data_IF_587968941375
#
_entry.id   IF_587968941375
#
_cell.length_a   1.000
_cell.length_b   1.000
_cell.length_c   1.000
_cell.angle_alpha   90.00
_cell.angle_beta   90.00
_cell.angle_gamma   90.00
#
_symmetry.space_group_name_H-M   'P 1'
#
loop_
_entity.id
_entity.type
_entity.pdbx_description
1 polymer ?
#
# COMPACT_ATOMS: atom_id res chain seq x y z
N UNK A 1 11.18 -9.58 -37.82
CA UNK A 1 11.78 -10.34 -36.13
C UNK A 1 11.86 -9.21 -35.41
N UNK A 2 12.91 -8.34 -35.49
CA UNK A 2 13.19 -6.91 -34.72
C UNK A 2 12.02 -6.02 -34.57
N UNK A 3 11.39 -5.70 -35.37
CA UNK A 3 10.13 -4.66 -34.91
C UNK A 3 8.95 -5.78 -34.04
N UNK A 4 8.85 -6.88 -34.76
CA UNK A 4 7.80 -7.92 -34.38
C UNK A 4 8.19 -7.63 -32.49
N UNK A 5 9.03 -8.07 -32.30
CA UNK A 5 10.08 -8.26 -30.86
C UNK A 5 9.62 -6.56 -30.28
N UNK A 6 10.04 -5.62 -31.08
CA UNK A 6 9.98 -4.21 -30.89
C UNK A 6 8.39 -3.68 -29.96
N UNK A 7 7.39 -4.41 -30.67
CA UNK A 7 6.11 -4.02 -30.44
C UNK A 7 6.01 -4.98 -29.65
N UNK A 8 6.20 -6.12 -29.77
CA UNK A 8 5.95 -7.16 -28.09
C UNK A 8 6.68 -6.51 -27.20
N UNK A 9 7.83 -5.97 -26.71
CA UNK A 9 8.46 -5.42 -25.73
C UNK A 9 7.92 -4.22 -25.11
N UNK A 10 7.31 -3.23 -26.20
CA UNK A 10 6.78 -1.68 -26.13
C UNK A 10 5.68 -1.58 -26.37
N UNK A 11 4.62 -2.04 -27.34
CA UNK A 11 3.08 -2.17 -27.24
C UNK A 11 1.95 -2.30 -26.51
N UNK A 12 2.82 -3.86 -25.95
CA UNK A 12 1.41 -4.72 -25.41
C UNK A 12 1.81 -4.64 -23.80
N UNK A 13 2.42 -3.68 -23.30
CA UNK A 13 2.13 -3.90 -21.33
C UNK A 13 0.83 -2.90 -21.40
N UNK A 14 -0.35 -3.58 -21.41
CA UNK A 14 -1.73 -2.95 -21.26
C UNK A 14 -1.87 -2.52 -20.34
N UNK A 15 -0.88 -2.91 -18.96
CA UNK A 15 -0.58 -1.64 -17.87
C UNK A 15 0.23 -0.67 -17.79
N UNK A 16 1.10 -0.39 -18.68
CA UNK A 16 1.76 0.66 -18.77
C UNK A 16 1.06 2.47 -18.85
N UNK A 17 1.40 2.90 -17.68
CA UNK A 17 0.49 4.12 -18.02
C UNK A 17 1.46 5.48 -18.77
N UNK A 18 0.00 6.40 -19.15
CA UNK A 18 0.74 7.54 -19.71
C UNK A 18 2.12 8.52 -19.10
N UNK A 19 2.34 9.29 -19.82
CA UNK A 19 3.77 10.00 -19.56
C UNK A 19 3.20 11.40 -18.05
N UNK A 20 1.89 11.76 -18.27
CA UNK A 20 1.76 11.97 -17.21
C UNK A 20 1.54 11.44 -15.47
N UNK A 21 0.91 10.20 -16.11
CA UNK A 21 0.62 9.66 -14.83
C UNK A 21 2.00 9.34 -14.51
N UNK A 22 3.55 8.82 -14.95
CA UNK A 22 4.81 8.60 -14.76
C UNK A 22 5.52 9.44 -14.02
N UNK A 23 5.02 10.54 -14.92
CA UNK A 23 5.56 11.75 -14.26
C UNK A 23 5.42 12.32 -12.78
N UNK A 24 4.20 12.03 -12.53
CA UNK A 24 3.89 12.43 -11.57
C UNK A 24 4.20 11.29 -10.19
N UNK A 25 4.21 9.89 -10.59
CA UNK A 25 4.89 8.86 -10.01
C UNK A 25 6.34 9.27 -9.19
N UNK A 26 6.91 9.45 -10.67
CA UNK A 26 8.77 9.68 -10.15
C UNK A 26 9.17 10.98 -9.50
N UNK A 27 8.04 11.93 -9.17
CA UNK A 27 7.87 12.74 -8.68
C UNK A 27 7.80 13.10 -6.85
N UNK A 28 6.77 11.86 -6.61
CA UNK A 28 6.15 11.60 -5.56
C UNK A 28 6.95 10.65 -4.89
N UNK A 29 7.87 9.56 -5.61
CA UNK A 29 8.44 8.08 -5.11
C UNK A 29 9.15 8.48 -5.63
N UNK A 30 11.06 9.20 -5.82
CA UNK A 30 11.84 9.26 -6.37
C UNK A 30 12.45 8.07 -5.92
N UNK A 31 13.07 7.17 -6.49
CA UNK A 31 14.28 6.07 -6.68
C UNK A 31 13.62 4.74 -6.15
N UNK A 32 12.28 5.02 -6.34
CA UNK A 32 11.28 3.34 -6.31
C UNK A 32 12.42 2.66 -7.01
N UNK A 33 12.16 1.27 -7.01
CA UNK A 33 12.60 0.09 -7.73
C UNK A 33 11.01 -1.11 -7.57
N UNK A 34 11.75 -1.97 -8.37
CA UNK A 34 10.83 -3.34 -8.76
C UNK A 34 9.45 -2.75 -8.84
N UNK A 35 9.07 -1.62 -10.02
CA UNK A 35 7.93 -1.12 -10.31
C UNK A 35 7.10 -1.95 -11.30
N UNK A 36 5.86 -2.10 -11.00
CA UNK A 36 4.75 -3.26 -11.29
C UNK A 36 3.08 -1.97 -11.61
N UNK A 37 3.26 -2.42 -12.41
CA UNK A 37 1.85 -1.24 -12.70
C UNK A 37 0.24 -2.48 -13.53
N UNK A 38 -0.93 -1.70 -12.59
CA UNK A 38 -1.98 -2.75 -12.85
C UNK A 38 -3.21 -2.04 -13.31
N UNK A 39 -3.64 -1.86 -14.26
CA UNK A 39 -4.70 -1.34 -14.31
C UNK A 39 -6.65 -2.01 -13.51
N UNK A 40 -6.64 -0.74 -13.04
CA UNK A 40 -7.87 -1.43 -12.65
C UNK A 40 -9.46 -1.22 -13.18
N UNK A 41 -10.25 -1.94 -13.06
CA UNK A 41 -11.29 -2.02 -13.58
C UNK A 41 -12.31 -0.63 -13.83
N UNK A 42 -11.85 0.23 -12.70
CA UNK A 42 -12.57 1.70 -12.57
C UNK A 42 -11.77 2.66 -13.92
N UNK A 43 -10.41 2.40 -14.25
CA UNK A 43 -9.58 2.97 -14.88
C UNK A 43 -8.35 3.65 -14.26
N UNK A 44 -8.76 3.41 -12.89
CA UNK A 44 -7.66 3.77 -12.13
C UNK A 44 -6.58 3.38 -11.89
N UNK A 45 -5.21 3.56 -11.35
CA UNK A 45 -3.66 2.40 -11.99
C UNK A 45 -3.31 1.86 -10.52
N UNK A 46 -2.69 1.06 -10.42
CA UNK A 46 -2.60 0.41 -9.07
C UNK A 46 -0.91 0.18 -9.39
N UNK A 47 0.09 0.85 -8.55
CA UNK A 47 1.48 0.15 -8.42
C UNK A 47 2.10 -0.25 -7.11
N UNK A 48 2.40 -1.08 -7.80
CA UNK A 48 3.52 -2.21 -6.54
C UNK A 48 5.04 -1.43 -7.06
N UNK A 49 6.15 -1.25 -5.99
CA UNK A 49 7.11 -0.47 -5.46
C UNK A 49 8.01 -0.49 -4.53
N UNK A 50 9.32 -0.66 -4.49
CA UNK A 50 10.02 -0.48 -3.54
C UNK A 50 10.76 0.77 -3.36
N UNK A 51 10.58 1.82 -2.05
CA UNK A 51 11.50 2.44 -1.85
C UNK A 51 12.52 2.23 -0.57
N UNK A 52 13.59 2.61 -0.60
CA UNK A 52 14.70 1.59 0.91
C UNK A 52 14.38 0.79 1.36
N UNK A 53 13.74 -0.63 -0.24
CA UNK A 53 13.61 -1.81 0.49
C UNK A 53 12.08 -1.71 1.00
N UNK A 54 11.57 -0.67 1.31
CA UNK A 54 10.21 -0.64 1.93
C UNK A 54 9.03 -0.99 0.89
N UNK A 55 7.82 -2.37 1.06
CA UNK A 55 7.57 -2.15 -0.31
C UNK A 55 5.95 -1.34 -0.40
N UNK A 56 5.62 -0.48 -0.81
CA UNK A 56 4.48 0.10 -1.01
C UNK A 56 3.54 0.00 -2.09
N UNK A 57 2.04 0.27 -2.55
CA UNK A 57 1.45 -0.16 -3.15
C UNK A 57 0.21 1.67 -2.93
N UNK A 58 0.60 2.17 -4.56
CA UNK A 58 0.16 3.28 -4.66
C UNK A 58 -1.03 3.63 -6.05
N UNK A 59 -1.90 4.59 -5.74
CA UNK A 59 -3.49 3.96 -6.77
C UNK A 59 -2.96 5.43 -7.02
N UNK A 60 -3.06 5.62 -8.12
CA UNK A 60 -3.76 6.97 -9.00
C UNK A 60 -4.23 6.78 -10.50
N UNK A 61 -5.00 8.30 -10.47
CA UNK A 61 -5.86 8.45 -12.16
C UNK A 61 -5.00 8.22 -12.73
N UNK A 62 -5.75 7.98 -14.21
CA UNK A 62 -5.22 8.35 -15.40
C UNK A 62 -4.48 9.52 -15.42
N UNK A 63 -4.79 10.31 -15.31
CA UNK A 63 -4.07 12.22 -15.26
C UNK A 63 -3.32 12.05 -14.48
N UNK A 64 -2.74 11.00 -13.46
CA UNK A 64 -1.44 11.64 -12.83
C UNK A 64 -1.94 11.82 -11.32
N UNK A 65 -2.86 12.10 -10.90
CA UNK A 65 -3.20 12.20 -9.45
C UNK A 65 -3.15 11.20 -8.71
N UNK A 66 -2.91 11.53 -7.71
CA UNK A 66 -2.14 10.80 -6.52
C UNK A 66 -3.60 10.79 -5.82
N UNK A 67 -3.62 9.05 -6.04
CA UNK A 67 -5.08 8.70 -4.54
C UNK A 67 -4.71 8.58 -3.15
N UNK A 68 -3.86 7.23 -3.17
CA UNK A 68 -3.88 6.86 -1.87
C UNK A 68 -2.24 5.79 -2.08
N UNK A 69 -1.71 5.86 -0.47
CA UNK A 69 -0.38 4.88 -0.78
C UNK A 69 -0.46 4.03 0.41
N UNK A 70 -0.33 2.40 0.24
CA UNK A 70 -0.43 1.68 1.44
C UNK A 70 1.32 1.32 1.46
N UNK A 71 1.76 1.34 3.03
CA UNK A 71 3.17 1.29 3.52
C UNK A 71 3.17 0.05 4.42
N UNK A 72 3.99 -0.89 3.88
CA UNK A 72 3.90 -2.16 5.06
C UNK A 72 5.11 -1.67 5.69
N UNK A 73 4.66 -1.32 6.71
CA UNK A 73 5.12 -0.76 7.63
C UNK A 73 5.74 -1.91 8.91
N UNK A 74 7.02 -2.01 8.79
CA UNK A 74 7.79 -3.37 9.29
C UNK A 74 7.48 -2.42 11.26
N UNK A 75 7.15 -3.82 11.85
CA UNK A 75 6.55 -3.45 13.02
C UNK A 75 7.97 -3.13 14.13
N UNK A 76 9.11 -3.26 13.80
CA UNK A 76 10.47 -2.45 14.63
C UNK A 76 10.79 -1.31 14.32
N UNK A 77 9.90 -0.54 13.15
CA UNK A 77 9.84 1.17 12.71
C UNK A 77 9.11 1.63 13.27
N UNK A 78 8.24 1.04 13.97
CA UNK A 78 6.23 1.14 14.53
C UNK A 78 7.35 2.27 15.77
N UNK A 79 6.76 3.39 16.80
CA UNK A 79 7.27 4.34 17.26
C UNK A 79 6.97 3.44 18.43
N UNK A 80 7.64 3.36 19.54
CA UNK A 80 7.14 2.97 20.91
C UNK A 80 5.79 3.25 21.18
N UNK A 81 5.59 4.38 21.62
CA UNK A 81 4.23 4.47 21.91
C UNK A 81 2.52 3.84 21.42
N UNK A 82 3.66 3.75 19.47
CA UNK A 82 2.06 3.15 19.34
C UNK A 82 2.21 2.04 19.20
N UNK A 83 3.55 1.12 19.05
CA UNK A 83 3.54 -0.34 19.71
C UNK A 83 3.02 -0.90 20.83
N UNK A 84 2.90 0.18 21.67
CA UNK A 84 2.92 -0.45 23.57
C UNK A 84 0.97 -0.33 23.10
N UNK A 85 0.60 0.57 22.30
CA UNK A 85 -1.14 0.85 22.21
C UNK A 85 -1.43 -0.58 22.14
N UNK A 86 -0.90 -0.87 21.04
CA UNK A 86 -1.67 -1.99 20.42
C UNK A 86 -1.53 -3.65 20.75
N UNK A 87 -0.22 -3.72 21.21
CA UNK A 87 0.50 -4.80 21.57
C UNK A 87 -0.13 -5.28 22.96
N UNK A 88 -1.32 -4.37 23.90
CA UNK A 88 -1.84 -4.73 24.75
C UNK A 88 -3.34 -5.23 24.27
N UNK A 89 -3.41 -5.42 23.12
CA UNK A 89 -4.94 -6.37 22.44
C UNK A 89 -4.33 -7.84 22.05
N UNK A 90 -2.72 -7.80 21.85
CA UNK A 90 -2.18 -9.21 21.34
C UNK A 90 -0.92 -8.61 20.36
N UNK A 91 -0.68 -9.62 19.85
CA UNK A 91 0.69 -9.49 18.78
C UNK A 91 0.13 -8.94 18.01
N UNK A 92 1.13 -7.87 17.05
CA UNK A 92 1.04 -7.85 16.17
C UNK A 92 1.75 -8.03 15.18
N UNK A 93 0.54 -8.84 14.12
CA UNK A 93 1.16 -9.55 13.03
C UNK A 93 1.59 -9.29 11.59
N UNK A 94 1.08 -8.01 11.76
CA UNK A 94 1.44 -6.67 10.13
C UNK A 94 0.49 -5.55 10.74
N UNK A 95 1.59 -4.35 10.11
CA UNK A 95 1.12 -2.96 10.28
C UNK A 95 1.68 -2.40 8.72
N UNK A 96 0.20 -1.79 8.21
CA UNK A 96 0.06 -1.28 6.98
C UNK A 96 -0.10 0.37 7.35
N UNK A 97 0.67 1.52 6.46
CA UNK A 97 0.57 2.59 6.97
C UNK A 97 -0.36 2.91 5.63
N UNK A 98 -1.28 3.84 5.89
CA UNK A 98 -2.46 4.38 4.64
C UNK A 98 -2.23 5.62 4.76
N UNK A 99 -2.06 6.14 3.62
CA UNK A 99 -2.05 8.02 3.16
C UNK A 99 -3.17 7.98 1.95
N UNK A 100 -4.06 8.78 2.39
CA UNK A 100 -5.00 9.58 1.41
C UNK A 100 -4.49 10.85 0.49
N UNK A 101 -5.37 11.00 -0.73
CA UNK A 101 -5.27 12.21 -0.88
C UNK A 101 -5.56 13.61 0.19
N UNK A 102 -6.61 12.97 0.63
CA UNK A 102 -7.63 13.94 1.47
C UNK A 102 -7.74 14.32 2.38
N UNK A 103 -6.90 12.59 3.80
CA UNK A 103 -6.64 12.60 5.09
C UNK A 103 -5.19 12.65 5.15
N UNK A 104 -4.95 12.86 6.52
CA UNK A 104 -3.66 12.44 7.32
C UNK A 104 -3.37 11.35 7.53
N UNK A 105 -3.84 10.19 6.87
CA UNK A 105 -2.84 9.33 6.96
C UNK A 105 -3.69 8.03 8.12
N UNK A 106 -3.68 6.84 8.29
CA UNK A 106 -4.45 6.03 9.62
C UNK A 106 -2.83 4.28 9.27
N UNK A 107 -3.32 3.29 10.54
CA UNK A 107 -2.80 2.63 10.53
C UNK A 107 -3.84 1.58 10.40
N UNK A 108 -3.58 0.43 9.74
CA UNK A 108 -4.39 -0.55 9.51
C UNK A 108 -3.71 -2.02 9.81
N UNK A 109 -3.41 -2.68 11.18
CA UNK A 109 -2.98 -3.17 11.84
C UNK A 109 -3.57 -5.03 12.26
N UNK A 110 -2.78 -5.82 12.03
CA UNK A 110 -3.37 -7.26 12.37
C UNK A 110 -2.75 -8.16 13.13
N UNK A 111 -3.91 -8.06 14.45
CA UNK A 111 -3.67 -8.53 15.93
C UNK A 111 -4.14 -9.74 16.19
N UNK A 112 -3.25 -10.70 16.45
CA UNK A 112 -3.63 -12.13 16.77
C UNK A 112 -3.28 -12.27 18.22
N UNK A 113 -5.06 -12.36 19.18
CA UNK A 113 -4.90 -12.47 20.73
C UNK A 113 -4.68 -13.61 21.08
N UNK A 114 -4.67 -13.53 22.68
CA UNK A 114 -3.86 -14.66 23.62
C UNK A 114 -5.25 -16.25 23.06
N UNK A 115 -6.28 -15.55 22.76
CA UNK A 115 -6.31 -17.34 21.59
C UNK A 115 -6.98 -17.36 20.33
N UNK A 116 -5.44 -16.75 19.70
CA UNK A 116 -5.17 -16.84 18.14
C UNK A 116 -6.28 -16.28 17.35
N UNK A 117 -7.27 -15.74 17.85
CA UNK A 117 -7.74 -15.01 16.46
C UNK A 117 -7.43 -13.59 16.46
N UNK A 118 -7.18 -13.93 15.16
CA UNK A 118 -6.79 -12.63 14.31
C UNK A 118 -7.80 -11.48 14.22
N UNK A 119 -7.46 -10.10 14.72
CA UNK A 119 -8.42 -9.06 14.54
C UNK A 119 -7.97 -7.75 13.67
N UNK A 120 -8.28 -7.36 13.02
CA UNK A 120 -8.25 -6.29 12.29
C UNK A 120 -8.49 -4.84 13.44
N UNK A 121 -7.53 -3.99 13.33
CA UNK A 121 -7.27 -2.84 14.21
C UNK A 121 -7.18 -1.61 13.34
N UNK A 122 -7.90 -0.08 13.36
CA UNK A 122 -7.26 1.03 12.55
C UNK A 122 -7.79 1.78 13.32
N UNK A 123 -6.68 2.63 13.17
CA UNK A 123 -5.97 3.44 14.26
C UNK A 123 -5.66 4.77 13.58
N UNK A 124 -5.95 5.91 14.45
CA UNK A 124 -4.96 7.33 13.48
C UNK A 124 -3.79 6.79 14.10
N UNK A 125 -3.01 8.34 13.69
CA UNK A 125 -1.43 8.34 13.29
C UNK A 125 -1.09 8.01 14.14
N UNK A 126 -1.48 7.94 15.47
CA UNK A 126 -0.89 8.39 16.93
C UNK A 126 -1.11 6.89 17.72
N UNK A 127 -1.63 5.55 16.82
CA UNK A 127 -2.02 4.67 17.25
C UNK A 127 -3.26 4.62 18.35
N UNK A 128 -4.48 5.63 18.06
CA UNK A 128 -5.90 5.63 19.10
C UNK A 128 -6.55 4.72 17.77
N UNK A 129 -7.65 3.70 18.16
CA UNK A 129 -8.07 2.55 17.40
C UNK A 129 -9.57 3.73 17.46
N UNK A 130 -9.71 3.37 16.31
CA UNK A 130 -10.94 4.25 15.71
C UNK A 130 -11.63 3.15 15.43
N UNK A 131 -11.45 1.94 14.79
CA UNK A 131 -12.06 1.03 14.31
C UNK A 131 -11.39 -0.88 14.53
N UNK A 132 -12.73 -1.71 15.34
CA UNK A 132 -11.74 -2.87 15.77
C UNK A 132 -12.81 -3.87 14.66
N UNK A 133 -12.54 -4.92 14.11
CA UNK A 133 -13.33 -5.92 13.70
C UNK A 133 -12.83 -7.43 13.85
N UNK A 134 -13.39 -8.22 13.57
CA UNK A 134 -12.56 -9.82 13.45
C UNK A 134 -12.08 -9.94 11.91
N UNK A 135 -10.92 -10.42 11.97
CA UNK A 135 -10.19 -11.03 10.83
C UNK A 135 -10.99 -11.93 9.89
N UNK A 136 -11.57 -11.93 9.11
CA UNK A 136 -12.11 -13.15 8.78
C UNK A 136 -11.27 -14.10 7.85
N UNK A 137 -11.13 -15.36 7.59
CA UNK A 137 -9.99 -15.54 6.18
C UNK A 137 -10.26 -15.35 5.38
N UNK A 138 -11.88 -15.00 5.09
CA UNK A 138 -12.12 -14.30 3.31
C UNK A 138 -11.37 -13.34 2.40
N UNK A 139 -11.12 -12.11 3.75
CA UNK A 139 -10.40 -10.98 3.64
C UNK A 139 -9.27 -11.42 2.96
N UNK A 140 -8.82 -12.42 3.22
CA UNK A 140 -7.07 -12.42 2.58
C UNK A 140 -7.19 -13.06 1.27
N UNK A 141 -8.47 -13.44 0.75
CA UNK A 141 -8.23 -13.56 -0.95
C UNK A 141 -8.96 -12.77 -1.82
#
# INVERSE_FOLDING_TARGET
>A
MKEFILKYLFRFNPNTPGQPLLKSFNQIFPGATNVEWSKEKDGHFEVIFRVNGIEQIAWFQKSGKWLKTETNYKIDMLKAPIREKLEKFGQIMSSIFIEKADNAGSYEFIIRDSFQVRHIFITDTEGCVLDRRNFDEGELL
#
